data_IF_590407114747
#
_entry.id   IF_590407114747
#
_cell.length_a   1.000
_cell.length_b   1.000
_cell.length_c   1.000
_cell.angle_alpha   90.00
_cell.angle_beta   90.00
_cell.angle_gamma   90.00
#
_symmetry.space_group_name_H-M   'P 1'
#
loop_
_entity.id
_entity.type
_entity.pdbx_description
1 polymer ?
#
# COMPACT_ATOMS: atom_id res chain seq x y z
N UNK A 1 -18.75 -1.35 -8.77
CA UNK A 1 -19.47 -0.15 -8.36
C UNK A 1 -18.09 0.59 -7.87
N UNK A 2 -17.99 1.36 -9.05
CA UNK A 2 -16.90 2.28 -8.64
C UNK A 2 -16.79 3.08 -9.47
N UNK A 3 -16.78 3.54 -11.04
CA UNK A 3 -16.60 4.61 -11.65
C UNK A 3 -17.98 5.92 -11.22
N UNK A 4 -18.96 5.71 -10.93
CA UNK A 4 -19.77 6.70 -10.67
C UNK A 4 -19.56 7.43 -9.59
N UNK A 5 -19.05 6.59 -8.43
CA UNK A 5 -18.90 7.39 -7.41
C UNK A 5 -17.30 8.63 -7.48
N UNK A 6 -16.41 7.21 -7.88
CA UNK A 6 -15.20 8.46 -8.32
C UNK A 6 -15.94 9.47 -9.44
N UNK A 7 -16.56 9.42 -10.27
CA UNK A 7 -17.02 10.37 -11.23
C UNK A 7 -17.36 11.52 -10.58
N UNK A 8 -18.44 11.33 -9.69
CA UNK A 8 -18.96 11.93 -8.67
C UNK A 8 -18.24 12.98 -7.16
N UNK A 9 -17.41 12.12 -7.51
CA UNK A 9 -16.23 13.19 -6.52
C UNK A 9 -14.94 13.70 -7.48
N UNK A 10 -14.08 14.59 -6.37
CA UNK A 10 -12.71 15.71 -6.50
C UNK A 10 -11.75 14.63 -6.98
N UNK A 11 -11.84 13.25 -6.91
CA UNK A 11 -10.57 12.95 -6.85
C UNK A 11 -10.27 12.09 -8.09
N UNK A 12 -9.03 12.74 -8.48
CA UNK A 12 -8.22 12.39 -10.13
C UNK A 12 -7.98 10.81 -9.69
N UNK A 13 -8.32 10.09 -10.87
CA UNK A 13 -7.75 8.43 -10.88
C UNK A 13 -6.61 8.64 -11.92
N UNK A 14 -5.35 8.05 -10.95
CA UNK A 14 -4.08 7.74 -12.05
C UNK A 14 -4.45 6.61 -13.15
N UNK A 15 -3.71 7.01 -13.83
CA UNK A 15 -3.63 5.96 -15.16
C UNK A 15 -2.31 4.73 -14.79
N UNK A 16 -3.19 3.66 -14.52
CA UNK A 16 -2.40 2.42 -13.90
C UNK A 16 -2.15 1.60 -15.14
N UNK A 17 -1.21 0.82 -15.56
CA UNK A 17 -0.56 0.29 -16.46
C UNK A 17 -1.37 -1.47 -15.82
N UNK A 18 -1.98 -1.83 -17.09
CA UNK A 18 -2.47 -3.49 -16.03
C UNK A 18 -1.40 -4.24 -15.37
N UNK A 19 -1.57 -5.39 -14.51
CA UNK A 19 -0.51 -5.96 -13.60
C UNK A 19 0.92 -5.85 -13.36
N UNK A 20 0.93 -4.09 -12.96
CA UNK A 20 1.94 -3.46 -12.79
C UNK A 20 2.23 -3.60 -11.35
N UNK A 21 2.19 -4.43 -10.13
CA UNK A 21 2.37 -4.19 -8.44
C UNK A 21 3.53 -3.54 -8.54
N UNK A 22 4.48 -3.40 -8.78
CA UNK A 22 5.55 -2.59 -9.04
C UNK A 22 5.75 -1.46 -8.78
N UNK A 23 4.57 -0.89 -9.52
CA UNK A 23 4.01 0.54 -9.24
C UNK A 23 3.13 1.08 -8.24
N UNK A 24 2.64 0.02 -7.47
CA UNK A 24 1.41 0.24 -6.15
C UNK A 24 2.38 0.08 -5.17
N UNK A 25 2.15 1.56 -4.59
CA UNK A 25 2.57 1.88 -2.81
C UNK A 25 2.51 0.88 -1.56
N UNK A 26 0.87 0.60 -2.08
CA UNK A 26 0.33 -0.88 -1.26
C UNK A 26 1.48 -1.78 -1.32
N UNK A 27 1.53 -2.15 -2.87
CA UNK A 27 2.07 -3.64 -2.84
C UNK A 27 3.63 -3.70 -2.56
N UNK A 28 4.59 -2.99 -3.45
CA UNK A 28 5.94 -2.76 -3.08
C UNK A 28 6.72 -2.06 -2.09
N UNK A 29 5.58 -1.42 -0.73
CA UNK A 29 6.11 -0.88 0.31
C UNK A 29 5.42 -0.97 1.49
N UNK A 30 4.11 -1.04 1.26
CA UNK A 30 3.35 -1.01 2.44
C UNK A 30 3.17 -2.83 3.29
N UNK A 31 2.76 -3.54 1.90
CA UNK A 31 2.49 -5.00 2.14
C UNK A 31 3.66 -5.61 2.05
N UNK A 32 4.95 -5.15 1.95
CA UNK A 32 5.94 -5.93 1.82
C UNK A 32 6.63 -6.00 3.22
N UNK A 33 6.32 -4.72 4.30
CA UNK A 33 6.66 -4.59 5.00
C UNK A 33 5.46 -5.41 5.93
N UNK A 34 4.61 -5.17 6.26
CA UNK A 34 3.16 -5.61 6.54
C UNK A 34 3.20 -7.63 6.85
N UNK A 35 3.63 -7.68 5.56
CA UNK A 35 4.06 -9.19 5.42
C UNK A 35 4.98 -10.39 6.10
N UNK A 36 6.34 -9.14 5.79
CA UNK A 36 7.45 -9.27 6.74
C UNK A 36 6.54 -9.36 8.53
N UNK A 37 6.46 -8.73 8.99
CA UNK A 37 5.94 -8.38 10.60
C UNK A 37 5.10 -9.04 10.55
N UNK A 38 3.88 -9.88 9.90
CA UNK A 38 3.43 -11.39 9.78
C UNK A 38 3.55 -12.68 9.99
N UNK A 39 4.82 -12.37 9.35
CA UNK A 39 6.05 -13.57 8.97
C UNK A 39 6.10 -14.27 9.91
N UNK A 40 5.50 -15.76 10.31
CA UNK A 40 6.02 -16.92 11.00
C UNK A 40 4.93 -16.58 12.35
N UNK A 41 3.60 -15.39 12.34
CA UNK A 41 3.08 -15.39 13.75
C UNK A 41 1.93 -15.46 13.32
N UNK A 42 1.32 -16.59 14.30
CA UNK A 42 -0.13 -17.11 14.17
C UNK A 42 -0.93 -16.30 15.35
N UNK A 43 -1.98 -15.83 15.00
CA UNK A 43 -3.13 -15.07 15.81
C UNK A 43 -4.53 -16.06 15.73
N UNK A 44 -5.19 -16.10 17.02
CA UNK A 44 -5.96 -16.97 17.70
C UNK A 44 -7.07 -17.21 16.57
N UNK A 45 -7.78 -15.87 16.20
CA UNK A 45 -8.71 -14.83 16.05
C UNK A 45 -8.16 -13.86 14.76
N UNK A 46 -9.55 -13.01 14.21
CA UNK A 46 -9.36 -12.14 12.83
C UNK A 46 -9.04 -10.69 13.80
N UNK A 47 -9.56 -10.19 15.42
CA UNK A 47 -9.27 -9.20 16.09
C UNK A 47 -8.12 -9.07 16.43
N UNK A 48 -7.44 -9.87 17.21
CA UNK A 48 -6.21 -9.86 17.14
C UNK A 48 -5.27 -10.04 16.48
N UNK A 49 -5.59 -10.26 14.74
CA UNK A 49 -4.79 -10.04 13.82
C UNK A 49 -4.64 -8.69 13.32
N UNK A 50 -6.39 -7.94 13.55
CA UNK A 50 -6.46 -6.52 13.11
C UNK A 50 -5.53 -5.86 14.12
N UNK A 51 -5.60 -5.85 15.46
CA UNK A 51 -4.88 -5.16 16.52
C UNK A 51 -3.96 -5.07 16.10
N UNK A 52 -2.80 -6.46 15.76
CA UNK A 52 -1.89 -6.39 15.42
C UNK A 52 -1.15 -5.69 14.46
N UNK A 53 -2.01 -5.68 13.38
CA UNK A 53 -1.68 -5.01 11.90
C UNK A 53 -1.82 -3.52 12.30
N UNK A 54 -2.94 -2.98 13.22
CA UNK A 54 -3.36 -1.54 13.01
C UNK A 54 -2.19 -1.43 14.12
N UNK A 55 -1.91 -1.82 15.32
CA UNK A 55 -0.84 -1.12 16.00
C UNK A 55 0.58 -1.08 15.43
N UNK A 56 0.68 -1.92 14.36
CA UNK A 56 2.10 -2.20 13.53
C UNK A 56 2.08 -0.91 12.86
N UNK A 57 1.10 -0.41 11.74
CA UNK A 57 0.69 0.55 11.22
C UNK A 57 0.96 1.80 12.11
N UNK A 58 0.56 2.34 12.89
CA UNK A 58 0.36 3.34 13.58
C UNK A 58 1.65 3.53 14.52
N UNK A 59 2.40 2.58 14.44
CA UNK A 59 4.09 2.72 15.34
C UNK A 59 5.04 3.30 14.28
N UNK A 60 4.15 3.70 12.91
CA UNK A 60 5.56 3.55 12.24
C UNK A 60 5.67 5.36 12.02
N UNK A 61 7.28 5.30 11.40
CA UNK A 61 7.18 7.05 11.86
C UNK A 61 6.52 7.63 10.42
N UNK A 62 5.99 8.99 10.15
CA UNK A 62 5.81 9.35 8.81
C UNK A 62 6.59 9.38 7.77
N UNK A 63 8.20 9.37 7.70
CA UNK A 63 8.95 9.19 6.65
C UNK A 63 8.62 7.71 6.44
N UNK A 64 8.11 6.84 7.23
CA UNK A 64 7.78 5.39 6.20
C UNK A 64 6.89 5.51 5.30
N UNK A 65 5.39 6.50 5.43
CA UNK A 65 5.08 6.66 4.20
C UNK A 65 5.34 7.40 3.22
N UNK A 66 6.32 8.27 3.76
CA UNK A 66 6.75 9.47 2.87
C UNK A 66 7.88 8.65 1.37
N UNK A 67 8.65 7.56 2.09
CA UNK A 67 9.77 7.37 1.48
C UNK A 67 8.33 6.20 0.20
N UNK A 68 7.28 5.49 0.73
CA UNK A 68 6.68 4.54 -0.41
C UNK A 68 6.14 5.67 -1.39
N UNK A 69 5.73 6.71 -1.24
CA UNK A 69 5.15 7.94 -1.78
C UNK A 69 6.25 8.05 -3.38
N UNK A 70 7.25 8.46 -2.42
CA UNK A 70 8.63 8.91 -3.27
C UNK A 70 9.13 7.75 -3.97
N UNK A 71 9.00 6.91 -3.60
CA UNK A 71 9.56 5.95 -4.13
C UNK A 71 8.96 5.22 -5.93
N UNK A 72 7.59 5.95 -5.82
CA UNK A 72 6.90 5.71 -6.87
C UNK A 72 7.31 6.42 -7.95
N UNK A 73 7.68 7.62 -7.59
CA UNK A 73 8.20 8.42 -9.16
C UNK A 73 9.50 7.51 -9.83
N UNK A 74 10.39 7.02 -8.76
CA UNK A 74 11.60 6.62 -9.33
C UNK A 74 11.17 5.03 -10.01
N UNK A 75 10.31 4.55 -9.41
CA UNK A 75 9.79 3.14 -10.05
C UNK A 75 8.47 3.64 -11.93
N UNK A 76 8.13 4.17 -11.78
CA UNK A 76 7.26 5.29 -12.89
C UNK A 76 8.65 5.21 -14.20
N UNK A 77 9.91 5.87 -13.68
CA UNK A 77 10.71 6.01 -14.53
C UNK A 77 11.35 5.15 -14.79
N UNK A 78 11.49 4.16 -14.13
CA UNK A 78 11.68 2.42 -14.84
C UNK A 78 10.99 1.66 -15.23
N UNK A 79 9.77 1.95 -15.49
CA UNK A 79 9.02 1.25 -16.29
C UNK A 79 8.42 1.88 -17.15
N UNK A 80 8.97 3.02 -17.57
CA UNK A 80 8.50 3.86 -18.92
C UNK A 80 9.76 3.87 -19.98
N UNK A 81 10.80 3.24 -19.53
CA UNK A 81 12.35 3.19 -19.89
C UNK A 81 12.42 1.75 -20.83
#
# INVERSE_FOLDING_TARGET
>A
MTQQLIGSSTWEQMNYPPYSPGLAPSDFHLFLHVNKFLSGRRFDDVEKAQDAVTSWLTSQASTFYDDGKENLVSRYDKCAG
#
